data_IF_412220774667
#
_entry.id   IF_412220774667
#
_cell.length_a   1.000
_cell.length_b   1.000
_cell.length_c   1.000
_cell.angle_alpha   90.00
_cell.angle_beta   90.00
_cell.angle_gamma   90.00
#
_symmetry.space_group_name_H-M   'P 1'
#
loop_
_entity.id
_entity.type
_entity.pdbx_description
1 polymer ?
#
# COMPACT_ATOMS: atom_id res chain seq x y z
N UNK A 1 2.89 23.18 14.98
CA UNK A 1 3.05 23.94 14.44
C UNK A 1 2.20 24.37 12.98
N UNK A 2 1.22 23.65 12.39
CA UNK A 2 0.02 23.73 11.61
C UNK A 2 -0.43 24.81 11.87
N UNK A 3 -0.73 25.03 13.10
CA UNK A 3 -1.57 26.05 13.74
C UNK A 3 -1.23 27.29 13.81
N UNK A 4 -0.07 27.36 13.97
CA UNK A 4 1.02 28.75 13.77
C UNK A 4 0.82 29.37 12.48
N UNK A 5 0.52 28.37 11.37
CA UNK A 5 0.50 29.12 10.04
C UNK A 5 -0.38 29.24 9.72
N UNK A 6 -2.19 28.77 9.71
CA UNK A 6 -3.21 28.71 9.73
C UNK A 6 -3.62 27.71 8.77
N UNK A 7 -2.55 26.79 8.34
CA UNK A 7 -2.55 25.63 7.79
C UNK A 7 -3.57 24.45 8.17
N UNK A 8 -4.29 23.66 7.53
CA UNK A 8 -4.57 22.47 8.47
C UNK A 8 -3.98 21.24 7.62
N UNK A 9 -3.55 20.46 8.42
CA UNK A 9 -3.15 18.94 8.50
C UNK A 9 -3.83 18.32 7.60
N UNK A 10 -2.96 17.36 6.47
CA UNK A 10 -4.28 16.60 6.01
C UNK A 10 -4.78 15.65 6.66
N UNK A 11 -5.97 15.44 6.27
CA UNK A 11 -6.58 14.37 6.73
C UNK A 11 -6.61 12.42 6.16
N UNK A 12 -6.74 12.81 4.96
CA UNK A 12 -5.92 11.51 4.44
C UNK A 12 -4.97 11.68 3.43
N UNK A 13 -4.06 10.35 3.33
CA UNK A 13 -3.17 10.08 2.37
C UNK A 13 -3.52 9.26 1.58
N UNK A 14 -3.77 9.09 0.54
CA UNK A 14 -3.63 7.60 -0.54
C UNK A 14 -2.18 7.17 -0.96
N UNK A 15 -1.94 6.20 -0.76
CA UNK A 15 -0.65 5.58 -1.32
C UNK A 15 -1.55 4.61 -2.27
N UNK A 16 -0.67 4.47 -3.66
CA UNK A 16 -1.21 3.83 -4.61
C UNK A 16 -0.08 3.62 -5.79
N UNK A 17 0.17 2.35 -6.42
CA UNK A 17 1.30 1.94 -6.79
C UNK A 17 0.86 0.40 -7.24
N UNK A 18 2.01 -0.48 -7.79
CA UNK A 18 2.24 -1.86 -7.90
C UNK A 18 2.01 -3.00 -6.78
N UNK A 19 1.01 -4.22 -7.43
CA UNK A 19 1.15 -4.94 -5.93
C UNK A 19 2.53 -4.99 -5.34
N UNK A 20 2.58 -5.67 -4.19
CA UNK A 20 4.34 -5.96 -4.07
C UNK A 20 5.01 -5.14 -2.92
N UNK A 21 4.84 -3.77 -4.01
CA UNK A 21 5.87 -2.47 -3.65
C UNK A 21 5.86 -2.01 -2.15
N UNK A 22 5.41 -2.75 -0.98
CA UNK A 22 5.51 -1.91 0.48
C UNK A 22 4.38 -1.08 1.29
N UNK A 23 3.30 -0.74 0.37
CA UNK A 23 2.58 0.23 0.39
C UNK A 23 2.08 -0.03 2.41
N UNK A 24 2.01 -1.58 2.31
CA UNK A 24 1.52 -1.44 3.91
C UNK A 24 1.98 -1.36 5.00
N UNK A 25 3.56 -1.75 4.06
CA UNK A 25 4.94 -1.70 5.32
C UNK A 25 5.33 0.60 6.08
N UNK A 26 5.10 0.37 4.42
CA UNK A 26 5.52 1.96 4.74
C UNK A 26 4.31 2.91 5.83
N UNK A 27 2.78 2.74 5.77
CA UNK A 27 2.05 2.91 6.38
C UNK A 27 2.30 2.84 7.49
N UNK A 28 2.60 1.23 8.62
CA UNK A 28 3.12 0.97 9.45
C UNK A 28 4.50 1.69 9.85
N UNK A 29 5.20 1.95 9.03
CA UNK A 29 6.77 2.17 9.53
C UNK A 29 6.17 3.83 9.50
N UNK A 30 5.22 4.26 9.07
CA UNK A 30 4.95 6.00 9.40
C UNK A 30 4.34 5.88 11.23
N UNK A 31 3.26 5.01 11.22
CA UNK A 31 3.24 4.61 12.58
C UNK A 31 4.10 4.73 13.61
N UNK A 32 4.51 3.53 13.52
CA UNK A 32 5.88 3.43 14.65
C UNK A 32 6.46 4.93 14.76
N UNK A 33 7.14 5.34 13.42
CA UNK A 33 8.15 6.65 13.68
C UNK A 33 7.48 8.00 14.52
N UNK A 34 5.71 7.74 14.08
CA UNK A 34 5.15 9.05 14.74
C UNK A 34 4.62 8.49 16.14
N UNK A 35 4.79 7.38 16.42
CA UNK A 35 4.56 6.98 17.84
C UNK A 35 2.88 7.19 17.76
N UNK A 36 2.06 6.63 16.67
CA UNK A 36 0.43 6.52 16.51
C UNK A 36 0.32 5.20 16.84
N UNK A 37 -1.10 5.20 17.35
CA UNK A 37 -1.75 3.64 17.46
C UNK A 37 -2.44 3.32 15.78
N UNK A 38 -2.12 1.72 15.48
CA UNK A 38 -1.87 1.78 14.61
C UNK A 38 -3.52 0.89 13.77
N UNK A 39 -4.54 1.16 13.60
CA UNK A 39 -5.72 0.56 13.17
C UNK A 39 -6.13 -0.09 11.28
N UNK A 40 -5.87 -0.57 11.51
CA UNK A 40 -5.25 -1.96 9.77
C UNK A 40 -6.65 -2.24 9.89
N UNK A 41 -7.29 -2.32 8.62
CA UNK A 41 -8.81 -2.60 8.10
C UNK A 41 -8.37 -3.05 6.61
N UNK A 42 -9.10 -4.42 6.28
CA UNK A 42 -9.07 -4.35 4.97
C UNK A 42 -10.62 -4.05 4.23
N UNK A 43 -10.54 -3.53 2.61
CA UNK A 43 -11.80 -3.38 2.24
C UNK A 43 -12.80 -4.21 2.55
N UNK A 44 -12.24 -5.62 1.82
CA UNK A 44 -13.53 -6.57 1.66
C UNK A 44 -14.04 -6.60 3.20
N UNK A 45 -12.96 -7.30 4.25
CA UNK A 45 -13.56 -7.43 5.67
C UNK A 45 -14.75 -6.71 5.93
N UNK A 46 -15.18 -5.57 5.71
CA UNK A 46 -16.01 -4.34 6.00
C UNK A 46 -17.66 -5.21 5.26
N UNK A 47 -17.17 -5.83 4.35
CA UNK A 47 -18.62 -5.94 3.99
C UNK A 47 -19.27 -7.65 4.16
N UNK A 48 -17.95 -7.90 4.51
CA UNK A 48 -18.08 -9.61 5.00
C UNK A 48 -18.62 -9.69 6.24
N UNK A 49 -17.59 -9.24 7.06
CA UNK A 49 -17.91 -8.98 8.85
C UNK A 49 -19.40 -8.30 9.29
N UNK A 50 -19.89 -7.62 8.54
CA UNK A 50 -21.04 -6.49 8.87
C UNK A 50 -22.11 -6.54 7.88
N UNK A 51 -22.54 -7.87 7.49
CA UNK A 51 -23.23 -8.06 6.53
C UNK A 51 -24.72 -7.51 6.88
N UNK A 52 -24.97 -6.04 6.14
CA UNK A 52 -26.54 -5.00 6.44
C UNK A 52 -25.86 -4.04 7.00
N UNK A 53 -25.01 -3.92 7.66
CA UNK A 53 -24.37 -2.94 8.50
C UNK A 53 -23.31 -2.75 8.66
N UNK A 54 -22.69 -2.65 7.29
CA UNK A 54 -21.47 -1.97 7.12
C UNK A 54 -21.01 -0.41 7.15
N UNK A 55 -22.10 0.10 7.28
CA UNK A 55 -22.36 1.96 7.62
C UNK A 55 -22.00 1.80 9.17
N UNK A 56 -22.32 1.24 10.05
CA UNK A 56 -21.65 0.78 10.96
C UNK A 56 -20.38 0.33 11.73
N UNK A 57 -19.38 -0.46 10.83
CA UNK A 57 -18.53 -1.05 10.53
C UNK A 57 -17.59 0.13 11.16
N UNK A 58 -17.94 1.05 10.01
CA UNK A 58 -17.40 2.33 9.28
C UNK A 58 -16.95 3.17 10.84
N UNK A 59 -18.73 3.71 10.91
CA UNK A 59 -18.69 4.70 12.35
C UNK A 59 -17.89 4.35 13.57
N UNK A 60 -18.04 2.56 13.84
CA UNK A 60 -16.78 2.30 15.00
C UNK A 60 -15.48 2.36 14.92
N UNK A 61 -14.84 1.83 13.64
CA UNK A 61 -13.50 2.31 13.30
C UNK A 61 -13.06 3.68 13.81
N UNK A 62 -13.77 4.56 13.32
CA UNK A 62 -13.48 5.98 13.20
C UNK A 62 -13.95 6.40 15.49
N UNK A 63 -15.16 5.61 15.24
CA UNK A 63 -14.74 5.57 16.78
C UNK A 63 -13.47 5.67 17.89
N UNK A 64 -13.12 4.14 17.76
CA UNK A 64 -11.98 3.34 18.00
C UNK A 64 -10.55 4.55 18.18
N UNK A 65 -10.46 5.16 16.85
CA UNK A 65 -9.29 5.57 16.40
C UNK A 65 -9.54 7.35 17.14
N UNK A 66 -10.49 7.69 17.23
CA UNK A 66 -10.44 9.27 18.42
C UNK A 66 -10.09 9.12 19.85
N UNK A 67 -10.47 7.46 20.09
CA UNK A 67 -10.50 7.14 21.65
C UNK A 67 -9.09 6.97 21.73
N UNK A 68 -8.26 6.11 20.96
CA UNK A 68 -6.69 5.70 20.86
C UNK A 68 -5.82 7.29 20.34
N UNK A 69 -6.59 8.30 20.08
CA UNK A 69 -5.49 9.48 19.68
C UNK A 69 -3.95 9.39 20.03
N UNK A 70 -3.09 9.73 19.56
CA UNK A 70 -2.49 9.83 18.11
C UNK A 70 -3.10 8.55 17.43
N UNK A 71 -3.31 8.46 16.25
CA UNK A 71 -3.98 7.40 15.78
C UNK A 71 -3.62 7.18 14.40
N UNK A 72 -3.75 6.39 13.49
CA UNK A 72 -3.52 5.90 11.72
C UNK A 72 -4.49 4.91 11.87
N UNK A 73 -5.70 5.06 11.19
CA UNK A 73 -6.72 4.37 10.57
C UNK A 73 -5.79 4.26 9.19
N UNK A 74 -5.80 3.07 8.64
CA UNK A 74 -4.78 2.28 7.42
C UNK A 74 -5.97 1.53 6.64
N UNK A 75 -6.39 1.66 5.79
CA UNK A 75 -7.35 1.06 4.78
C UNK A 75 -6.52 0.57 3.59
N UNK A 76 -6.61 -0.86 3.29
CA UNK A 76 -5.80 -2.03 2.78
C UNK A 76 -6.25 -2.18 1.61
N UNK A 77 -6.42 -2.65 0.01
CA UNK A 77 -7.34 -2.72 -0.51
C UNK A 77 -8.63 -1.41 -0.88
N UNK A 78 -8.11 -0.33 -0.82
CA UNK A 78 -9.12 0.20 -0.71
C UNK A 78 -10.13 0.59 -1.83
N UNK A 79 -9.90 0.41 -2.72
CA UNK A 79 -10.64 -0.16 -3.98
C UNK A 79 -11.81 -0.66 -3.94
N UNK A 80 -11.66 -1.88 -3.01
CA UNK A 80 -12.84 -2.89 -3.21
C UNK A 80 -14.30 -2.08 -2.43
N UNK A 81 -13.08 -0.95 -0.81
CA UNK A 81 -14.27 -0.12 0.07
C UNK A 81 -15.34 0.81 -1.06
N UNK A 82 -14.82 1.18 -1.47
CA UNK A 82 -14.80 2.84 -2.91
C UNK A 82 -14.64 2.51 -3.92
N UNK A 83 -15.68 1.46 -4.79
CA UNK A 83 -15.24 1.86 -6.11
C UNK A 83 -16.02 2.96 -6.57
N UNK A 84 -15.33 3.40 -8.00
CA UNK A 84 -16.11 4.31 -8.46
C UNK A 84 -17.62 3.57 -9.14
N UNK A 85 -18.88 5.00 -8.82
CA UNK A 85 -20.19 4.51 -9.40
C UNK A 85 -20.50 3.80 -10.40
N UNK A 86 -21.18 2.34 -10.14
CA UNK A 86 -21.45 2.21 -11.59
C UNK A 86 -20.71 0.28 -11.54
N UNK A 87 -19.40 0.63 -10.89
CA UNK A 87 -18.54 -0.43 -10.77
C UNK A 87 -18.80 -1.94 -9.69
N UNK A 88 -19.32 -1.30 -8.43
CA UNK A 88 -19.40 -2.28 -7.75
C UNK A 88 -20.51 -3.33 -7.44
N UNK A 89 -20.45 -4.40 -6.60
CA UNK A 89 -22.10 -5.00 -6.53
C UNK A 89 -23.37 -4.59 -6.53
N UNK A 90 -23.58 -4.63 -5.14
CA UNK A 90 -24.55 -4.85 -4.44
C UNK A 90 -24.76 -2.97 -4.32
N UNK A 91 -24.86 -1.82 -5.35
CA UNK A 91 -24.73 -0.41 -5.38
C UNK A 91 -24.98 0.35 -4.45
N UNK A 92 -26.36 -0.09 -3.37
CA UNK A 92 -26.67 0.30 -2.39
C UNK A 92 -26.10 0.06 -1.64
N UNK A 93 -25.60 -0.81 -0.68
CA UNK A 93 -24.81 -1.28 0.20
C UNK A 93 -23.55 -0.27 0.31
N UNK A 94 -22.53 -0.40 -1.35
CA UNK A 94 -21.40 0.24 -1.21
C UNK A 94 -21.32 1.73 -1.29
N UNK A 95 -23.20 2.57 -1.84
CA UNK A 95 -23.06 4.22 -1.53
C UNK A 95 -22.87 4.19 -0.04
N UNK A 96 -24.27 3.20 1.03
CA UNK A 96 -24.11 4.13 1.94
C UNK A 96 -22.52 3.93 2.80
N UNK A 97 -21.97 2.76 2.52
CA UNK A 97 -20.42 2.46 2.86
C UNK A 97 -19.97 3.77 2.52
N UNK A 98 -19.26 4.27 1.20
CA UNK A 98 -19.31 5.94 0.52
C UNK A 98 -19.56 6.85 1.27
N UNK A 99 -20.77 6.84 1.66
CA UNK A 99 -21.39 7.98 1.97
C UNK A 99 -20.98 8.28 4.06
N UNK A 100 -21.06 7.32 4.40
CA UNK A 100 -20.81 7.38 6.09
C UNK A 100 -18.83 7.53 5.97
N UNK A 101 -18.33 6.72 5.44
CA UNK A 101 -17.12 7.10 5.23
C UNK A 101 -16.59 8.37 4.92
N UNK A 102 -16.95 8.85 3.53
CA UNK A 102 -17.01 10.87 3.72
C UNK A 102 -17.30 11.51 4.50
N UNK A 103 -18.65 11.25 5.43
CA UNK A 103 -19.10 11.91 6.76
C UNK A 103 -17.75 11.56 7.95
N UNK A 104 -17.48 10.48 8.23
CA UNK A 104 -16.71 10.28 8.92
C UNK A 104 -15.04 11.37 8.67
N UNK A 105 -14.90 11.06 7.38
CA UNK A 105 -13.26 12.02 7.28
C UNK A 105 -13.99 13.56 7.38
N UNK A 106 -14.72 13.76 6.69
CA UNK A 106 -15.25 15.43 7.11
C UNK A 106 -15.57 15.98 8.22
N UNK A 107 -15.96 14.55 9.25
CA UNK A 107 -16.07 15.06 10.73
C UNK A 107 -14.93 15.15 11.14
N UNK A 108 -13.81 14.38 10.99
CA UNK A 108 -12.13 14.93 11.59
C UNK A 108 -11.79 16.13 11.95
N UNK A 109 -11.64 16.86 12.77
CA UNK A 109 -11.41 17.78 12.96
C UNK A 109 -9.98 18.10 13.42
N UNK A 110 -8.80 18.96 12.91
CA UNK A 110 -7.82 19.20 13.02
C UNK A 110 -7.06 18.76 14.41
N UNK A 111 -8.13 19.16 15.68
CA UNK A 111 -7.42 18.80 16.89
C UNK A 111 -7.43 17.23 17.25
N UNK A 112 -8.10 16.22 16.51
CA UNK A 112 -8.39 14.96 16.60
C UNK A 112 -7.22 14.04 16.68
N UNK A 113 -6.02 14.59 16.14
CA UNK A 113 -4.38 13.62 15.91
C UNK A 113 -5.02 12.30 15.07
N UNK A 114 -6.09 12.31 14.51
CA UNK A 114 -6.54 10.77 13.64
C UNK A 114 -6.14 11.39 11.89
N UNK A 115 -5.06 10.48 11.54
CA UNK A 115 -4.58 10.69 10.50
C UNK A 115 -5.46 8.97 9.42
N UNK A 116 -5.86 9.11 8.47
CA UNK A 116 -6.42 8.42 7.37
C UNK A 116 -5.39 7.89 6.17
N UNK A 117 -4.87 6.91 6.28
CA UNK A 117 -3.98 6.18 4.79
C UNK A 117 -4.62 5.18 4.41
N UNK A 118 -5.03 5.58 2.96
CA UNK A 118 -5.72 4.36 2.69
C UNK A 118 -4.57 4.13 1.47
N UNK A 119 -4.38 2.35 0.93
CA UNK A 119 -3.49 2.22 -0.54
C UNK A 119 -4.35 0.84 -0.88
N UNK A 120 -4.12 1.31 -2.04
CA UNK A 120 -5.16 1.04 -3.81
C UNK A 120 -3.77 0.56 -4.56
N UNK A 121 -4.22 -0.77 -5.15
CA UNK A 121 -3.48 -1.32 -6.32
C UNK A 121 -4.02 -0.84 -7.65
N UNK A 122 -5.47 -0.18 -7.28
CA UNK A 122 -6.35 0.25 -8.88
C UNK A 122 -6.43 1.54 -8.65
N UNK A 123 -6.02 2.94 -8.57
CA UNK A 123 -6.36 4.07 -8.44
C UNK A 123 -7.02 4.54 -9.34
N UNK A 124 -7.54 4.01 -10.89
CA UNK A 124 -8.40 4.26 -11.59
C UNK A 124 -9.68 3.89 -11.90
N UNK A 125 -10.42 3.05 -10.43
CA UNK A 125 -11.44 3.02 -9.88
C UNK A 125 -12.23 3.75 -8.47
N UNK A 126 -11.40 3.88 -7.82
CA UNK A 126 -11.79 4.69 -6.98
C UNK A 126 -12.48 5.92 -7.02
N UNK A 127 -13.79 5.94 -6.17
CA UNK A 127 -14.47 7.13 -6.56
C UNK A 127 -14.07 8.98 -6.40
N UNK A 128 -14.27 9.48 -7.44
CA UNK A 128 -13.71 10.87 -7.20
C UNK A 128 -13.92 11.55 -6.09
N UNK A 129 -15.14 11.28 -5.50
CA UNK A 129 -15.70 12.06 -4.67
C UNK A 129 -14.76 11.81 -2.83
N UNK A 130 -13.90 11.09 -3.36
CA UNK A 130 -12.73 10.59 -2.26
C UNK A 130 -11.81 11.46 -2.50
N UNK A 131 -11.51 11.89 -3.51
CA UNK A 131 -9.90 12.49 -3.98
C UNK A 131 -10.17 13.96 -3.61
N UNK A 132 -12.00 14.60 -3.47
CA UNK A 132 -11.85 15.92 -3.28
C UNK A 132 -10.90 16.75 -1.76
N UNK A 133 -10.69 17.92 -2.54
CA UNK A 133 -9.95 18.60 -1.66
C UNK A 133 -10.51 18.32 -0.31
N UNK A 134 -9.91 18.40 0.97
CA UNK A 134 -10.28 18.34 2.34
C UNK A 134 -10.55 16.70 2.84
N UNK A 135 -10.04 16.06 2.21
CA UNK A 135 -10.38 13.95 2.14
C UNK A 135 -9.12 13.57 2.01
N UNK A 136 -9.05 13.13 0.67
CA UNK A 136 -7.13 12.43 0.49
C UNK A 136 -6.59 13.51 -0.38
N UNK A 137 -6.26 14.44 0.45
CA UNK A 137 -5.43 15.51 -0.40
C UNK A 137 -4.17 15.13 -1.05
N UNK A 138 -3.57 14.15 0.39
CA UNK A 138 -2.24 13.88 -0.47
C UNK A 138 -2.17 12.43 -1.13
N UNK A 139 -1.68 12.40 -2.27
CA UNK A 139 -1.49 11.27 -3.56
C UNK A 139 0.03 11.12 -3.38
N UNK A 140 0.08 9.56 -2.96
CA UNK A 140 1.62 9.31 -2.99
C UNK A 140 1.73 8.15 -3.77
N UNK A 141 2.77 7.78 -4.54
CA UNK A 141 3.01 6.95 -5.47
C UNK A 141 3.91 6.18 -5.13
N UNK A 142 3.67 4.82 -4.50
CA UNK A 142 4.70 3.98 -4.46
C UNK A 142 5.55 3.69 -5.48
N UNK A 143 6.57 3.44 -5.53
CA UNK A 143 7.48 3.09 -7.07
C UNK A 143 7.84 1.08 -6.61
N UNK A 144 7.73 0.53 -7.81
CA UNK A 144 8.64 -0.63 -8.00
C UNK A 144 10.07 -0.28 -7.33
N UNK A 145 10.31 -1.39 -6.89
CA UNK A 145 11.98 -1.29 -6.11
C UNK A 145 13.14 -0.56 -7.44
N UNK A 146 13.88 0.34 -6.53
CA UNK A 146 15.26 0.29 -7.72
C UNK A 146 15.96 -0.87 -7.56
N UNK A 147 16.89 -0.51 -7.85
CA UNK A 147 18.08 -1.28 -7.82
C UNK A 147 19.09 -1.33 -6.51
N UNK A 148 18.87 -0.76 -5.50
CA UNK A 148 19.54 -0.12 -4.30
C UNK A 148 18.29 -0.37 -3.23
N UNK A 149 17.08 -0.36 -3.76
CA UNK A 149 16.05 -1.33 -2.89
C UNK A 149 15.97 -2.27 -3.07
N UNK A 150 15.85 -2.60 -4.48
CA UNK A 150 15.93 -4.41 -4.12
C UNK A 150 17.27 -5.02 -3.68
N UNK A 151 18.62 -4.67 -3.54
CA UNK A 151 19.49 -5.26 -3.04
C UNK A 151 19.26 -5.31 -1.50
N UNK A 152 18.86 -4.00 -0.59
CA UNK A 152 18.56 -3.81 0.79
C UNK A 152 17.66 -4.77 0.69
N UNK A 153 16.43 -5.31 0.11
CA UNK A 153 15.11 -6.45 0.49
C UNK A 153 15.97 -7.55 0.14
N UNK A 154 16.70 -8.14 -0.24
CA UNK A 154 17.49 -9.04 -1.14
C UNK A 154 18.33 -9.33 0.12
N UNK A 155 19.19 -8.60 0.81
CA UNK A 155 20.14 -8.76 2.22
C UNK A 155 19.00 -8.95 3.34
N UNK A 156 17.81 -7.97 3.90
CA UNK A 156 17.36 -8.16 5.18
C UNK A 156 16.29 -9.87 4.98
N UNK A 157 15.78 -10.03 3.62
CA UNK A 157 15.37 -11.68 3.13
C UNK A 157 16.49 -12.62 3.55
N UNK A 158 17.70 -12.37 3.53
CA UNK A 158 18.74 -13.57 3.28
C UNK A 158 19.33 -13.30 4.57
N UNK A 159 18.98 -12.46 5.44
CA UNK A 159 19.89 -12.38 6.85
C UNK A 159 20.76 -13.49 7.53
N UNK A 160 18.86 -14.03 8.09
CA UNK A 160 19.36 -15.47 8.44
C UNK A 160 19.12 -16.41 7.80
N UNK A 161 19.88 -16.66 6.87
CA UNK A 161 20.08 -17.67 5.69
C UNK A 161 21.16 -18.19 5.78
N UNK A 162 21.79 -19.23 5.78
CA UNK A 162 23.55 -19.53 5.82
C UNK A 162 23.74 -19.82 3.74
N UNK A 163 23.98 -18.67 2.88
CA UNK A 163 24.35 -18.52 2.46
C UNK A 163 25.89 -19.20 1.82
N UNK A 164 25.85 -20.04 0.61
CA UNK A 164 27.26 -20.34 0.13
C UNK A 164 27.99 -19.39 -0.26
N UNK A 165 29.13 -19.42 -0.65
CA UNK A 165 30.29 -18.04 -0.87
C UNK A 165 30.16 -18.32 -2.67
N UNK A 166 29.47 -18.73 -3.83
CA UNK A 166 28.92 -18.18 -4.66
C UNK A 166 27.96 -17.49 -4.78
N UNK A 167 26.88 -17.21 -4.22
CA UNK A 167 25.96 -15.98 -3.80
C UNK A 167 26.55 -14.82 -3.51
N UNK A 168 25.91 -14.06 -4.91
CA UNK A 168 26.42 -12.72 -4.67
C UNK A 168 25.36 -11.80 -5.09
N UNK A 169 24.57 -11.51 -3.89
CA UNK A 169 23.60 -10.69 -3.55
C UNK A 169 23.37 -9.19 -4.66
N UNK A 170 24.60 -8.97 -4.84
CA UNK A 170 24.48 -7.85 -5.70
C UNK A 170 24.13 -8.17 -7.36
N UNK A 171 24.71 -9.32 -7.71
CA UNK A 171 24.38 -9.50 -9.28
C UNK A 171 23.07 -10.43 -9.15
N UNK A 172 22.72 -10.95 -7.56
CA UNK A 172 21.08 -11.59 -7.60
C UNK A 172 19.82 -10.31 -8.15
N UNK A 173 20.80 -9.18 -7.41
CA UNK A 173 19.73 -7.70 -6.87
C UNK A 173 19.80 -6.97 -8.65
N UNK A 174 20.93 -7.22 -9.06
CA UNK A 174 20.97 -6.69 -10.31
C UNK A 174 19.99 -7.19 -11.80
N UNK A 175 19.88 -9.01 -11.74
CA UNK A 175 19.15 -9.76 -12.22
C UNK A 175 17.63 -9.33 -12.26
N UNK A 176 17.28 -9.19 -11.24
CA UNK A 176 15.47 -9.02 -10.84
C UNK A 176 15.31 -7.76 -11.17
N UNK A 177 15.14 -7.27 -12.51
CA UNK A 177 14.76 -5.89 -12.79
C UNK A 177 13.19 -5.87 -12.71
N UNK A 178 11.82 -5.34 -12.82
CA UNK A 178 10.74 -5.55 -12.48
C UNK A 178 10.10 -6.08 -11.59
N UNK A 179 10.95 -6.73 -10.31
CA UNK A 179 10.68 -7.85 -9.27
C UNK A 179 10.18 -6.47 -8.19
N UNK A 180 8.75 -6.69 -7.89
CA UNK A 180 8.56 -6.22 -6.74
C UNK A 180 9.16 -7.13 -5.04
N UNK A 181 8.72 -6.43 -4.30
CA UNK A 181 9.09 -6.43 -2.88
C UNK A 181 8.81 -7.82 -2.39
N UNK A 182 7.42 -8.42 -2.68
CA UNK A 182 6.82 -9.54 -2.20
C UNK A 182 7.86 -10.57 -3.45
N UNK A 183 8.02 -10.24 -4.69
CA UNK A 183 8.59 -11.49 -5.34
C UNK A 183 10.22 -11.94 -5.38
N UNK A 184 10.75 -10.71 -4.57
CA UNK A 184 11.97 -10.87 -4.11
C UNK A 184 12.09 -11.60 -2.60
N UNK A 185 11.40 -11.24 -1.92
CA UNK A 185 10.58 -11.99 -0.73
C UNK A 185 10.53 -13.64 -1.42
N UNK A 186 9.38 -13.96 -2.23
CA UNK A 186 9.49 -15.54 -2.92
C UNK A 186 10.56 -15.96 -3.35
N UNK A 187 11.61 -15.32 -4.36
CA UNK A 187 12.65 -15.86 -4.46
C UNK A 187 13.40 -16.14 -3.51
N UNK A 188 13.94 -15.42 -2.49
CA UNK A 188 14.29 -16.14 -1.37
C UNK A 188 13.94 -17.02 -0.59
N UNK A 189 12.56 -17.75 -0.60
CA UNK A 189 12.07 -18.07 -0.05
C UNK A 189 11.81 -20.07 -0.78
N UNK A 190 11.75 -19.59 -2.13
CA UNK A 190 12.06 -20.39 -2.78
C UNK A 190 13.21 -21.32 -3.20
N UNK A 191 14.22 -20.61 -3.17
CA UNK A 191 15.73 -20.66 -3.21
C UNK A 191 15.67 -21.29 -1.73
N UNK A 192 15.69 -21.21 -0.54
CA UNK A 192 15.94 -22.09 0.38
C UNK A 192 14.69 -23.64 0.44
N UNK A 193 13.74 -23.17 -0.14
CA UNK A 193 12.85 -24.31 -0.61
C UNK A 193 13.71 -25.66 -1.56
N UNK A 194 14.45 -25.16 -2.39
CA UNK A 194 15.18 -25.85 -3.64
C UNK A 194 16.50 -26.32 -2.76
N UNK A 195 17.02 -25.62 -2.08
CA UNK A 195 17.93 -26.27 -1.15
C UNK A 195 17.99 -27.33 -0.58
N UNK A 196 16.82 -27.37 -0.40
CA UNK A 196 15.83 -28.39 0.79
C UNK A 196 15.49 -29.71 -0.12
N UNK A 197 15.13 -29.43 -1.01
CA UNK A 197 14.41 -30.29 -2.15
C UNK A 197 15.48 -31.12 -2.73
N UNK A 198 16.77 -30.17 -3.06
CA UNK A 198 17.82 -31.53 -3.67
C UNK A 198 18.62 -32.40 -2.39
N UNK A 199 18.72 -31.79 -1.55
CA UNK A 199 19.50 -32.20 -0.10
C UNK A 199 18.55 -31.61 1.21
N UNK A 200 17.97 -32.72 1.62
CA UNK A 200 17.56 -32.15 2.57
C UNK A 200 18.35 -32.18 4.57
N UNK A 201 19.73 -32.37 4.24
CA UNK A 201 20.53 -32.11 4.88
C UNK A 201 21.24 -31.04 4.93
N UNK A 202 21.16 -30.57 3.68
CA UNK A 202 21.41 -29.23 3.01
C UNK A 202 21.70 -28.12 4.12
N UNK A 203 22.92 -26.94 4.41
CA UNK A 203 22.82 -26.46 5.41
C UNK A 203 23.52 -25.24 4.83
N UNK A 204 23.59 -24.88 3.58
CA UNK A 204 24.22 -23.98 2.93
C UNK A 204 23.16 -23.87 1.49
N UNK A 205 22.46 -22.58 1.49
CA UNK A 205 21.87 -21.88 -0.30
C UNK A 205 22.74 -21.18 -1.24
N UNK A 206 22.81 -21.99 -2.00
CA UNK A 206 23.83 -21.88 -3.17
C UNK A 206 22.91 -20.83 -4.61
N UNK A 207 24.52 -20.60 -5.29
CA UNK A 207 23.58 -19.55 -6.26
C UNK A 207 22.60 -20.16 -7.57
N UNK A 208 22.88 -21.70 -7.53
CA UNK A 208 21.95 -22.52 -8.35
C UNK A 208 20.08 -22.59 -7.95
N UNK A 209 20.11 -22.56 -6.03
CA UNK A 209 18.88 -22.35 -6.04
C UNK A 209 17.89 -21.29 -6.17
N UNK A 210 19.03 -20.10 -6.59
CA UNK A 210 18.72 -18.79 -6.36
C UNK A 210 18.09 -18.63 -7.92
N UNK A 211 18.84 -19.01 -8.79
CA UNK A 211 18.73 -19.41 -10.76
C UNK A 211 17.45 -19.91 -10.97
N UNK A 212 17.17 -21.20 -10.16
CA UNK A 212 15.96 -22.32 -10.02
C UNK A 212 14.83 -21.41 -9.50
N UNK A 213 14.76 -20.58 -8.40
CA UNK A 213 13.63 -20.09 -7.88
C UNK A 213 13.21 -18.23 -8.46
N UNK A 214 14.24 -17.98 -9.26
CA UNK A 214 13.96 -17.14 -10.55
C UNK A 214 13.27 -17.30 -11.38
N UNK A 215 13.92 -18.49 -12.09
CA UNK A 215 12.51 -19.44 -13.28
C UNK A 215 11.11 -19.71 -12.65
N UNK A 216 11.12 -20.03 -11.27
CA UNK A 216 10.09 -20.04 -10.88
C UNK A 216 8.68 -19.17 -10.95
N UNK A 217 9.74 -18.24 -10.00
CA UNK A 217 9.09 -16.75 -9.71
C UNK A 217 9.44 -15.58 -10.08
N UNK A 218 8.64 -15.42 -11.66
CA UNK A 218 8.90 -14.58 -12.63
C UNK A 218 8.82 -13.03 -12.19
N UNK A 219 9.37 -11.79 -12.85
CA UNK A 219 8.86 -10.87 -12.42
C UNK A 219 7.67 -10.23 -12.80
N UNK A 220 7.01 -9.51 -11.50
CA UNK A 220 5.00 -8.95 -11.70
C UNK A 220 5.27 -7.75 -12.04
N UNK A 221 6.47 -6.93 -11.99
CA UNK A 221 6.10 -5.56 -12.97
C UNK A 221 6.26 -5.64 -14.02
N UNK A 222 5.90 -5.11 -15.21
CA UNK A 222 5.90 -4.54 -16.64
C UNK A 222 6.03 -3.75 -16.71
N UNK A 223 6.87 -3.30 -18.03
CA UNK A 223 7.11 -1.63 -18.38
C UNK A 223 6.05 -1.37 -18.27
N UNK A 224 5.06 -2.01 -19.07
CA UNK A 224 3.66 -1.34 -19.29
C UNK A 224 2.78 -1.15 -18.36
N UNK A 225 2.92 -1.79 -17.23
CA UNK A 225 2.12 -1.53 -16.34
C UNK A 225 2.99 -0.32 -14.99
N UNK A 226 4.35 -0.26 -14.94
CA UNK A 226 5.05 1.02 -14.91
C UNK A 226 4.86 2.10 -14.97
N UNK A 227 4.07 2.00 -16.24
CA UNK A 227 4.35 3.38 -17.06
C UNK A 227 2.43 4.23 -17.13
N UNK A 228 1.47 3.22 -16.71
CA UNK A 228 0.57 3.54 -16.38
C UNK A 228 0.66 4.22 -15.52
N UNK A 229 0.90 3.44 -13.91
CA UNK A 229 1.53 4.22 -12.83
C UNK A 229 2.00 5.59 -13.25
N UNK A 230 2.53 5.57 -13.75
CA UNK A 230 3.25 6.99 -14.12
C UNK A 230 1.99 8.04 -14.11
N UNK A 231 1.40 7.54 -15.49
CA UNK A 231 0.26 8.57 -16.06
C UNK A 231 -0.37 8.79 -15.23
N UNK A 232 -0.85 7.93 -14.51
CA UNK A 232 -2.23 7.67 -13.38
C UNK A 232 -1.37 8.95 -12.12
N UNK A 233 -0.45 9.33 -12.29
CA UNK A 233 0.52 9.89 -11.10
C UNK A 233 0.71 11.17 -11.72
N UNK A 234 0.48 11.17 -13.03
CA UNK A 234 0.82 12.63 -13.45
C UNK A 234 -0.87 13.57 -13.60
N UNK A 235 -2.07 12.77 -14.11
CA UNK A 235 -3.54 13.05 -13.95
C UNK A 235 -3.79 13.83 -12.95
N UNK A 236 -3.19 12.75 -11.61
CA UNK A 236 -3.04 13.04 -10.35
C UNK A 236 -2.96 14.64 -9.98
N UNK A 237 -1.44 15.18 -10.12
CA UNK A 237 -1.15 16.07 -9.89
C UNK A 237 -1.73 17.14 -10.43
N UNK A 238 -2.43 16.82 -11.77
CA UNK A 238 -2.79 18.00 -12.81
C UNK A 238 -4.18 18.60 -12.45
N UNK A 239 -4.54 17.38 -11.34
CA UNK A 239 -5.95 17.55 -10.68
C UNK A 239 -6.09 18.47 -9.62
N UNK A 240 -5.46 18.38 -9.12
CA UNK A 240 -4.33 19.26 -8.19
C UNK A 240 -3.99 20.47 -8.19
N UNK A 241 -3.87 21.02 -9.68
CA UNK A 241 -3.73 22.39 -9.60
C UNK A 241 -5.00 22.98 -9.71
N UNK A 242 -4.84 24.31 -9.15
CA UNK A 242 -5.94 25.28 -8.90
C UNK A 242 -6.50 25.33 -10.10
N UNK A 243 -7.99 25.93 -10.95
CA UNK A 243 -8.07 26.32 -11.63
C UNK A 243 -7.83 27.72 -12.02
N UNK A 244 -6.89 27.67 -13.57
CA UNK A 244 -6.63 29.08 -14.01
C UNK A 244 -7.44 29.97 -13.57
N UNK A 245 -7.30 30.68 -13.15
CA UNK A 245 -8.43 32.01 -12.75
C UNK A 245 -8.28 32.43 -14.19
N UNK A 246 -9.37 32.17 -14.92
CA UNK A 246 -9.97 33.18 -16.29
C UNK A 246 -10.42 34.63 -15.35
N UNK A 247 -9.17 35.39 -16.47
CA UNK A 247 -8.60 36.74 -16.32
C UNK A 247 -10.15 37.60 -17.13
#
# INVERSE_FOLDING_TARGET
MFTRLGIQPPKGILLHGPPGCGKTLLARAVATESQANFISVRGPEIFSKWVGESDKAIREIFRKARMAAPSIIFFDEFDALVPARGMGGDSRVTERVISQLLTEIDGLLTLQNVLVIAATNRPDIIDPAILRPGRFDRRVYVPPPDFEARLKILQIKTDDMPLDESVNINALAAKMDGYSGADIESVAREAAMNALRVDSESNLVSIKDFEAAMEEVPASITPQMEKWYQDMTKKFREQDKPPMAIA
#
